data_IF_034107859038
#
_entry.id   IF_034107859038
#
_cell.length_a   1.000
_cell.length_b   1.000
_cell.length_c   1.000
_cell.angle_alpha   90.00
_cell.angle_beta   90.00
_cell.angle_gamma   90.00
#
_symmetry.space_group_name_H-M   'P 1'
#
loop_
_entity.id
_entity.type
_entity.pdbx_description
1 polymer ?
#
# COMPACT_ATOMS: atom_id res chain seq x y z
N UNK A 1 -17.25 -3.30 -9.87
CA UNK A 1 -16.34 -3.48 -8.55
C UNK A 1 -15.89 -1.70 -7.99
N UNK A 2 -16.23 -1.34 -6.96
CA UNK A 2 -15.93 -0.45 -6.20
C UNK A 2 -15.37 -0.50 -4.44
N UNK A 3 -14.87 0.61 -4.83
CA UNK A 3 -13.21 0.32 -3.54
C UNK A 3 -14.21 1.55 -2.52
N UNK A 4 -14.59 1.35 -1.43
CA UNK A 4 -15.21 2.17 -0.54
C UNK A 4 -13.88 2.21 0.82
N UNK A 5 -14.04 2.93 1.64
CA UNK A 5 -13.53 2.88 3.06
C UNK A 5 -14.62 2.26 4.12
N UNK A 6 -13.72 1.26 4.58
CA UNK A 6 -14.01 0.08 5.64
C UNK A 6 -14.59 0.28 6.63
N UNK A 7 -15.47 -0.35 6.69
CA UNK A 7 -16.65 0.58 8.58
C UNK A 7 -17.21 -1.09 8.83
N UNK A 8 -17.34 -0.73 10.29
CA UNK A 8 -18.15 -2.11 11.01
C UNK A 8 -19.33 -2.71 10.13
N UNK A 9 -19.93 -2.31 9.07
CA UNK A 9 -21.12 -2.58 8.24
C UNK A 9 -20.45 -3.79 7.61
N UNK A 10 -19.29 -3.65 6.90
CA UNK A 10 -18.69 -4.97 5.94
C UNK A 10 -18.11 -6.15 7.06
N UNK A 11 -17.79 -5.93 8.04
CA UNK A 11 -17.19 -7.04 8.88
C UNK A 11 -17.18 -8.71 8.75
N UNK A 12 -18.81 -8.63 8.72
CA UNK A 12 -19.23 -10.10 8.38
C UNK A 12 -18.26 -10.40 7.29
N UNK A 13 -18.25 -9.74 6.24
CA UNK A 13 -17.55 -10.31 4.89
C UNK A 13 -15.86 -10.12 5.26
N UNK A 14 -15.56 -10.41 5.92
CA UNK A 14 -14.22 -10.18 6.19
C UNK A 14 -13.45 -11.61 6.74
N UNK A 15 -14.46 -12.46 7.05
CA UNK A 15 -14.93 -13.87 7.37
C UNK A 15 -13.94 -14.77 6.49
N UNK A 16 -14.65 -14.49 5.48
CA UNK A 16 -14.16 -15.52 4.00
C UNK A 16 -13.35 -14.77 3.29
N UNK A 17 -12.52 -13.59 3.67
CA UNK A 17 -10.84 -12.96 3.00
C UNK A 17 -10.15 -14.04 3.32
N UNK A 18 -9.54 -14.63 2.10
CA UNK A 18 -8.08 -15.27 2.36
C UNK A 18 -7.31 -14.93 0.59
N UNK A 19 -6.01 -14.34 0.97
CA UNK A 19 -5.29 -14.02 0.36
C UNK A 19 -3.84 -14.69 0.14
N UNK A 20 -4.23 -16.03 1.22
CA UNK A 20 -3.43 -16.75 1.20
C UNK A 20 -1.92 -16.18 2.36
N UNK A 21 -1.68 -15.25 3.00
CA UNK A 21 -0.84 -14.47 3.97
C UNK A 21 -2.07 -14.79 5.70
N UNK A 22 -1.29 -15.39 6.15
CA UNK A 22 -1.47 -15.27 7.87
C UNK A 22 -1.92 -13.65 8.34
N UNK A 23 -0.89 -13.40 8.24
CA UNK A 23 -0.62 -12.13 9.32
C UNK A 23 -1.85 -11.05 8.30
N UNK A 24 -1.44 -10.97 7.30
CA UNK A 24 -2.23 -9.99 6.38
C UNK A 24 -3.58 -9.91 6.48
N UNK A 25 -4.29 -11.29 6.22
CA UNK A 25 -5.22 -11.81 6.66
C UNK A 25 -6.37 -11.39 7.80
N UNK A 26 -5.17 -11.22 9.46
CA UNK A 26 -5.56 -11.30 10.60
C UNK A 26 -5.83 -9.64 10.87
N UNK A 27 -5.29 -8.78 10.04
CA UNK A 27 -5.39 -7.72 10.34
C UNK A 27 -6.34 -7.66 10.01
N UNK A 28 -7.23 -7.71 8.61
CA UNK A 28 -8.73 -7.25 8.29
C UNK A 28 -9.49 -7.90 9.35
N UNK A 29 -9.44 -9.40 9.80
CA UNK A 29 -10.65 -10.54 10.65
C UNK A 29 -10.49 -9.56 11.58
N UNK A 30 -9.60 -9.23 12.72
CA UNK A 30 -9.01 -9.30 14.11
C UNK A 30 -9.99 -7.82 14.28
N UNK A 31 -10.21 -6.97 13.50
CA UNK A 31 -10.75 -6.03 14.00
C UNK A 31 -9.92 -4.33 14.12
N UNK A 32 -8.36 -4.61 13.69
CA UNK A 32 -7.60 -3.63 13.92
C UNK A 32 -7.27 -2.73 12.41
N UNK A 33 -7.67 -2.79 11.34
CA UNK A 33 -8.40 -2.47 10.25
C UNK A 33 -9.36 -1.65 10.58
N UNK A 34 -9.91 -1.53 11.60
CA UNK A 34 -11.14 -0.39 11.77
C UNK A 34 -10.88 0.58 12.90
N UNK A 35 -9.30 0.48 13.48
CA UNK A 35 -8.50 1.34 14.32
C UNK A 35 -7.95 2.30 13.49
N UNK A 36 -8.20 3.48 14.15
CA UNK A 36 -7.87 4.79 13.02
C UNK A 36 -5.88 5.01 13.08
N UNK A 37 -5.76 4.41 14.77
CA UNK A 37 -4.32 4.65 14.77
C UNK A 37 -3.50 3.49 14.17
N UNK A 38 -3.99 2.51 13.15
CA UNK A 38 -3.21 1.60 13.08
C UNK A 38 -3.62 1.55 11.05
N UNK A 39 -4.04 3.53 11.00
CA UNK A 39 -4.18 3.74 9.63
C UNK A 39 -5.87 3.57 8.81
N UNK A 40 -6.04 3.84 7.72
CA UNK A 40 -7.51 4.03 6.83
C UNK A 40 -7.50 2.53 6.10
N UNK A 41 -8.39 1.70 6.33
CA UNK A 41 -8.69 0.77 5.08
C UNK A 41 -9.58 0.96 4.38
N UNK A 42 -9.22 0.20 3.11
CA UNK A 42 -10.28 0.55 1.82
C UNK A 42 -10.35 -1.03 1.65
N UNK A 43 -11.50 -1.20 1.40
CA UNK A 43 -12.19 -2.44 0.74
C UNK A 43 -12.73 -2.54 -0.81
N UNK A 44 -11.92 -3.26 -1.64
CA UNK A 44 -12.78 -3.45 -2.87
C UNK A 44 -14.08 -4.71 -3.12
N UNK A 45 -14.99 -4.14 -2.89
CA UNK A 45 -16.19 -5.11 -3.06
C UNK A 45 -16.73 -5.74 -4.51
N UNK A 46 -17.37 -6.91 -4.19
CA UNK A 46 -17.92 -7.57 -5.52
C UNK A 46 -18.92 -7.05 -6.15
N UNK A 47 -19.42 -6.74 -7.15
CA UNK A 47 -20.71 -5.99 -7.99
C UNK A 47 -22.27 -5.93 -6.79
N UNK A 48 -22.17 -7.72 -6.36
CA UNK A 48 -23.18 -7.69 -5.27
C UNK A 48 -23.02 -7.22 -3.96
N UNK A 49 -22.01 -6.69 -3.87
CA UNK A 49 -21.22 -6.50 -2.42
C UNK A 49 -21.69 -7.81 -1.21
N UNK A 50 -21.17 -8.75 -1.38
CA UNK A 50 -21.60 -9.75 -0.99
C UNK A 50 -20.34 -9.94 -0.28
N UNK A 51 -19.10 -10.04 -0.92
CA UNK A 51 -17.88 -10.40 0.02
C UNK A 51 -16.64 -9.50 -0.32
N UNK A 52 -15.48 -9.28 -0.08
CA UNK A 52 -14.36 -8.21 -0.36
C UNK A 52 -13.04 -8.79 -1.45
N UNK A 53 -13.07 -8.76 -2.51
CA UNK A 53 -12.27 -9.11 -3.36
C UNK A 53 -10.46 -8.37 -2.99
N UNK A 54 -10.33 -7.30 -2.78
CA UNK A 54 -9.25 -7.11 -1.88
C UNK A 54 -9.24 -6.17 -1.14
N UNK A 55 -8.03 -5.80 -0.72
CA UNK A 55 -8.03 -4.19 0.25
C UNK A 55 -6.31 -3.72 0.48
N UNK A 56 -6.76 -2.01 0.79
CA UNK A 56 -5.60 -2.12 1.32
C UNK A 56 -5.84 -0.98 2.45
N UNK A 57 -4.64 -0.69 3.57
CA UNK A 57 -4.46 -0.18 4.47
C UNK A 57 -3.42 1.09 4.35
N UNK A 58 -3.75 2.29 4.51
CA UNK A 58 -2.92 3.60 4.43
C UNK A 58 -2.71 3.97 6.17
N UNK A 59 -0.98 4.92 6.42
CA UNK A 59 -1.02 5.32 7.19
C UNK A 59 0.21 6.49 6.78
N UNK A 60 0.00 7.32 7.57
CA UNK A 60 1.34 8.59 7.75
C UNK A 60 2.35 8.29 8.29
N UNK A 61 3.80 8.90 7.27
CA UNK A 61 4.55 8.46 7.78
C UNK A 61 5.93 9.41 7.21
N UNK A 62 6.82 9.27 7.30
CA UNK A 62 8.17 10.32 7.09
C UNK A 62 9.30 9.33 6.15
N UNK A 63 10.05 9.94 5.63
CA UNK A 63 11.07 9.39 4.71
C UNK A 63 12.68 10.52 5.23
N UNK A 64 13.50 9.81 5.50
CA UNK A 64 14.56 10.41 6.18
C UNK A 64 16.00 10.61 5.37
N UNK A 65 17.13 11.06 5.34
CA UNK A 65 18.02 10.98 4.78
C UNK A 65 18.67 10.45 6.10
N UNK A 66 19.79 9.36 5.82
CA UNK A 66 20.65 9.10 6.91
C UNK A 66 22.41 9.61 6.41
N UNK A 67 22.86 10.45 7.05
CA UNK A 67 24.16 10.94 7.52
C UNK A 67 24.96 10.88 8.46
N UNK A 68 25.99 10.00 8.24
CA UNK A 68 27.04 9.62 9.16
C UNK A 68 27.96 10.69 9.30
N UNK A 69 27.97 11.27 10.64
CA UNK A 69 28.54 12.11 11.18
C UNK A 69 29.66 11.65 12.36
N UNK A 70 30.97 11.73 11.75
CA UNK A 70 31.85 10.84 12.75
C UNK A 70 31.72 9.27 13.20
N UNK A 71 31.06 8.83 14.75
CA UNK A 71 29.84 7.69 14.75
C UNK A 71 28.71 7.39 14.76
N UNK A 72 27.93 9.05 14.95
CA UNK A 72 26.80 9.41 15.29
C UNK A 72 26.01 8.94 13.48
N UNK A 73 24.65 8.37 13.73
CA UNK A 73 23.70 8.65 12.23
C UNK A 73 23.01 9.83 12.57
N UNK A 74 22.95 10.48 11.72
CA UNK A 74 22.08 11.95 12.21
C UNK A 74 20.56 11.89 10.79
N UNK A 75 19.44 11.68 11.14
CA UNK A 75 18.06 11.41 10.59
C UNK A 75 17.55 12.90 9.67
N UNK A 76 18.17 13.16 8.79
CA UNK A 76 17.27 14.64 7.99
C UNK A 76 16.19 14.49 7.25
N UNK A 77 15.01 15.16 7.34
CA UNK A 77 13.64 14.98 6.86
C UNK A 77 13.50 14.90 5.43
N UNK A 78 13.49 14.53 4.30
CA UNK A 78 13.37 13.96 3.46
C UNK A 78 11.98 14.88 2.89
N UNK A 79 10.33 13.95 3.14
CA UNK A 79 9.48 14.65 3.13
C UNK A 79 8.18 13.40 4.01
N UNK A 80 7.09 14.06 4.02
CA UNK A 80 6.38 13.43 4.26
C UNK A 80 5.82 12.07 3.63
N UNK A 81 5.51 11.02 4.11
CA UNK A 81 4.93 9.94 3.38
C UNK A 81 3.82 9.56 3.52
N UNK A 82 3.00 8.76 2.50
CA UNK A 82 2.22 7.69 2.87
C UNK A 82 2.51 6.80 2.61
N UNK A 83 2.01 5.30 3.64
CA UNK A 83 2.71 4.37 4.16
C UNK A 83 1.50 3.25 3.41
N UNK A 84 1.30 2.29 2.70
CA UNK A 84 0.54 1.43 1.99
C UNK A 84 1.22 0.21 3.16
N UNK A 85 0.64 -0.22 4.78
CA UNK A 85 0.71 -1.05 5.54
C UNK A 85 0.22 -2.26 4.68
N UNK A 86 -0.75 -2.01 4.14
CA UNK A 86 -1.38 -3.70 3.33
C UNK A 86 -1.84 -3.56 2.31
N UNK A 87 -1.43 -3.85 1.07
CA UNK A 87 -2.48 -4.41 0.12
C UNK A 87 -2.26 -6.07 -0.48
N UNK A 88 -3.77 -6.31 -0.30
CA UNK A 88 -3.69 -7.55 -0.80
C UNK A 88 -5.17 -7.59 -1.67
N UNK A 89 -5.07 -8.90 -2.46
CA UNK A 89 -6.05 -9.39 -3.27
C UNK A 89 -6.38 -10.84 -2.91
N UNK A 90 -7.68 -11.38 -2.67
CA UNK A 90 -8.54 -12.76 -2.16
C UNK A 90 -8.01 -13.81 -3.49
N UNK A 91 -7.49 -14.52 -3.11
CA UNK A 91 -6.53 -15.55 -3.51
C UNK A 91 -7.23 -16.13 -5.06
N UNK A 92 -8.66 -16.44 -4.93
CA UNK A 92 -9.34 -16.56 -6.42
C UNK A 92 -9.37 -15.54 -7.21
N UNK A 93 -9.24 -14.02 -7.07
CA UNK A 93 -9.09 -12.88 -7.96
C UNK A 93 -7.38 -12.70 -7.91
N UNK A 94 -6.93 -13.09 -7.68
CA UNK A 94 -4.92 -12.70 -8.37
C UNK A 94 -4.66 -13.20 -9.36
N UNK A 95 -3.86 -12.43 -9.86
CA UNK A 95 -3.60 -12.55 -11.40
C UNK A 95 -4.89 -12.21 -12.04
N UNK A 96 -5.80 -11.70 -11.91
CA UNK A 96 -7.36 -11.51 -12.41
C UNK A 96 -6.52 -10.59 -13.90
N UNK A 97 -6.44 -10.45 -14.94
CA UNK A 97 -6.46 -9.59 -15.71
C UNK A 97 -7.89 -8.53 -16.54
N UNK A 98 -7.39 -7.28 -15.41
CA UNK A 98 -8.34 -6.21 -16.35
C UNK A 98 -9.04 -5.88 -17.68
N UNK A 99 -7.94 -5.59 -18.26
CA UNK A 99 -7.76 -4.25 -19.35
C UNK A 99 -6.40 -4.92 -20.23
N UNK A 100 -6.27 -4.94 -21.27
CA UNK A 100 -4.88 -4.86 -22.41
C UNK A 100 -4.97 -3.35 -22.94
N UNK A 101 -3.83 -2.54 -22.56
CA UNK A 101 -3.38 -1.01 -23.20
C UNK A 101 -2.39 -1.23 -24.05
N UNK A 102 -1.94 -1.23 -25.43
CA UNK A 102 -0.90 -1.45 -26.22
C UNK A 102 0.39 -2.30 -25.90
N UNK A 103 -0.24 -3.78 -25.17
CA UNK A 103 0.12 -4.91 -25.74
C UNK A 103 0.43 -4.34 -23.57
N UNK A 104 0.62 -3.86 -22.90
CA UNK A 104 0.26 -3.72 -21.55
C UNK A 104 -0.99 -4.60 -20.72
N UNK A 105 -0.47 -5.61 -20.57
CA UNK A 105 -1.96 -6.67 -19.13
C UNK A 105 -1.53 -5.19 -18.20
N UNK A 106 -3.12 -5.04 -17.89
CA UNK A 106 -3.56 -4.40 -16.15
C UNK A 106 -4.05 -5.42 -15.32
N UNK A 107 -3.71 -5.61 -14.34
CA UNK A 107 -4.52 -6.84 -13.62
C UNK A 107 -4.72 -5.88 -12.19
N UNK A 108 -6.23 -7.01 -12.03
CA UNK A 108 -6.30 -6.21 -10.31
C UNK A 108 -5.47 -5.94 -9.36
N UNK A 109 -4.34 -6.35 -9.33
CA UNK A 109 -2.95 -5.74 -8.27
C UNK A 109 -3.27 -3.94 -8.79
N UNK A 110 -2.95 -3.83 -10.14
CA UNK A 110 -2.68 -2.64 -10.64
C UNK A 110 -3.90 -1.94 -10.28
N UNK A 111 -5.06 -2.35 -10.67
CA UNK A 111 -6.08 -1.41 -10.63
C UNK A 111 -6.33 -1.05 -8.62
N UNK A 112 -6.23 -1.74 -7.81
CA UNK A 112 -6.59 -1.05 -6.32
C UNK A 112 -5.69 -0.61 -5.92
N UNK A 113 -4.14 -1.09 -6.41
CA UNK A 113 -3.10 0.19 -6.59
C UNK A 113 -3.27 1.70 -6.92
N UNK A 114 -3.68 1.52 -7.72
CA UNK A 114 -4.17 3.12 -8.47
C UNK A 114 -4.83 4.19 -7.98
N UNK A 115 -5.85 2.91 -7.42
CA UNK A 115 -6.87 3.60 -6.29
C UNK A 115 -6.56 4.20 -5.08
N UNK A 116 -5.61 3.41 -4.50
CA UNK A 116 -4.73 4.21 -3.40
C UNK A 116 -4.07 5.12 -4.09
N UNK A 117 -3.06 5.35 -5.11
CA UNK A 117 -2.36 6.15 -5.61
C UNK A 117 -3.04 7.45 -5.47
N UNK A 118 -4.36 7.10 -6.23
CA UNK A 118 -5.45 8.73 -6.15
C UNK A 118 -5.71 8.91 -5.28
N UNK A 119 -6.03 8.12 -4.18
CA UNK A 119 -6.22 9.14 -2.74
C UNK A 119 -5.21 9.62 -2.16
N UNK A 120 -3.90 9.49 -2.46
CA UNK A 120 -2.88 9.57 -2.42
C UNK A 120 -2.50 11.32 -2.61
N UNK A 121 -2.45 11.63 -4.27
CA UNK A 121 -3.16 12.44 -4.90
C UNK A 121 -4.29 13.44 -4.23
N UNK A 122 -4.76 13.00 -3.65
CA UNK A 122 -5.92 14.14 -2.93
C UNK A 122 -5.92 14.15 -1.84
N UNK A 123 -4.86 13.57 -0.91
CA UNK A 123 -4.56 13.95 0.54
C UNK A 123 -4.04 15.03 0.21
N UNK A 124 -2.44 14.73 -0.60
CA UNK A 124 -1.35 16.20 -1.10
C UNK A 124 -1.91 17.42 -1.02
N UNK A 125 -3.36 17.73 -1.85
CA UNK A 125 -3.89 18.90 -1.98
C UNK A 125 -4.09 19.47 -0.81
N UNK A 126 -3.81 18.50 0.52
CA UNK A 126 -4.16 19.46 2.06
C UNK A 126 -3.19 19.17 3.27
N UNK A 127 -1.98 18.63 2.92
CA UNK A 127 -1.33 18.19 3.42
C UNK A 127 0.33 18.01 2.67
N UNK A 128 1.32 18.10 3.21
CA UNK A 128 2.69 18.19 2.52
C UNK A 128 3.35 16.44 2.28
N UNK A 129 2.83 15.91 1.30
CA UNK A 129 3.03 14.64 1.17
C UNK A 129 4.36 14.22 -0.33
N UNK A 130 5.65 13.66 -0.32
CA UNK A 130 6.52 13.62 -1.36
C UNK A 130 6.68 12.09 -1.82
N UNK A 131 6.15 11.39 -0.83
CA UNK A 131 6.50 9.90 -0.99
C UNK A 131 5.05 8.89 -0.86
N UNK A 132 5.39 7.96 -1.67
CA UNK A 132 3.94 6.64 -1.43
C UNK A 132 5.25 5.47 -1.04
N UNK A 133 5.49 5.02 0.46
CA UNK A 133 6.20 3.90 0.74
C UNK A 133 5.64 2.75 0.99
N UNK A 134 6.27 1.56 1.43
CA UNK A 134 5.53 0.28 1.67
C UNK A 134 7.31 -0.73 1.51
N UNK A 135 6.33 -1.67 2.32
CA UNK A 135 7.19 -3.08 2.42
C UNK A 135 6.62 -3.94 2.12
N UNK A 136 7.47 -4.77 0.87
CA UNK A 136 6.74 -5.71 -0.06
C UNK A 136 7.27 -6.92 0.28
N UNK A 137 6.46 -7.87 0.21
CA UNK A 137 6.80 -9.48 0.20
C UNK A 137 7.25 -9.46 -1.10
N UNK A 138 7.67 -10.81 -1.51
CA UNK A 138 8.79 -11.18 -2.83
C UNK A 138 7.54 -11.15 -3.51
N UNK A 139 6.36 -11.95 -3.29
CA UNK A 139 5.67 -12.11 -4.31
C UNK A 139 4.74 -11.08 -4.67
N UNK A 140 4.84 -9.51 -3.68
CA UNK A 140 4.63 -8.22 -3.86
C UNK A 140 5.51 -7.58 -4.57
N UNK A 141 6.81 -7.74 -4.80
CA UNK A 141 7.54 -7.02 -5.44
C UNK A 141 7.52 -7.08 -6.53
N UNK A 142 7.20 -7.87 -7.49
CA UNK A 142 6.52 -7.32 -9.36
C UNK A 142 5.74 -6.73 -9.39
N UNK A 143 4.39 -6.78 -8.64
CA UNK A 143 3.34 -5.30 -8.50
C UNK A 143 4.24 -4.16 -8.52
N UNK A 144 5.12 -4.13 -7.44
CA UNK A 144 5.28 -2.69 -6.86
C UNK A 144 6.25 -2.21 -7.87
N UNK A 145 7.24 -2.69 -8.17
CA UNK A 145 8.91 -2.13 -8.69
C UNK A 145 8.58 -2.67 -10.57
N UNK A 146 8.34 -3.70 -10.31
CA UNK A 146 8.80 -4.13 -11.90
C UNK A 146 7.21 -3.47 -13.05
N UNK A 147 6.41 -3.10 -12.26
CA UNK A 147 4.91 -3.41 -12.89
C UNK A 147 4.49 -1.40 -12.77
N UNK A 148 4.79 -1.06 -11.38
CA UNK A 148 4.20 0.45 -10.96
C UNK A 148 5.80 1.65 -11.04
N UNK A 149 6.59 0.64 -10.93
CA UNK A 149 7.78 1.97 -11.34
C UNK A 149 8.04 2.49 -9.78
N UNK A 150 8.09 2.12 -9.04
CA UNK A 150 8.72 1.61 -7.21
C UNK A 150 9.83 1.30 -7.05
N UNK A 151 10.62 2.24 -6.56
CA UNK A 151 12.04 2.16 -6.13
C UNK A 151 12.39 1.52 -5.17
N UNK A 152 13.25 0.92 -4.56
CA UNK A 152 14.26 0.53 -3.73
C UNK A 152 15.11 1.40 -2.80
N UNK A 153 14.70 1.24 -1.42
CA UNK A 153 15.28 2.32 -0.60
C UNK A 153 16.40 2.31 -0.83
N UNK A 154 17.35 4.06 -0.91
CA UNK A 154 18.72 3.55 -1.05
C UNK A 154 19.34 3.01 0.48
N UNK A 155 20.69 2.74 0.50
CA UNK A 155 20.88 2.73 1.71
C UNK A 155 21.18 3.58 2.84
N UNK A 156 21.19 5.30 2.41
CA UNK A 156 21.26 6.27 2.97
C UNK A 156 19.25 6.67 3.71
N UNK A 157 18.46 6.11 2.93
CA UNK A 157 17.15 6.00 3.31
C UNK A 157 16.38 5.72 4.52
N UNK A 158 15.98 6.14 4.86
CA UNK A 158 14.93 5.43 6.26
C UNK A 158 13.11 6.26 6.22
N UNK A 159 12.41 5.12 6.67
CA UNK A 159 11.59 5.24 6.78
C UNK A 159 11.31 4.78 8.47
N UNK A 160 10.91 5.70 9.18
CA UNK A 160 10.57 5.22 10.64
C UNK A 160 9.51 4.27 11.46
N UNK A 161 8.47 4.25 10.22
CA UNK A 161 7.34 3.42 10.80
C UNK A 161 7.83 2.06 10.00
N UNK A 162 8.48 1.86 8.81
CA UNK A 162 9.66 0.67 8.24
C UNK A 162 10.48 0.00 8.99
N UNK A 163 11.37 0.41 9.71
CA UNK A 163 12.52 0.31 10.09
C UNK A 163 12.24 -0.87 11.16
N UNK A 164 11.31 -1.53 11.94
CA UNK A 164 11.00 -2.14 12.80
C UNK A 164 10.92 -3.34 12.34
N UNK A 165 10.42 -3.60 10.40
CA UNK A 165 10.29 -5.04 10.05
C UNK A 165 11.49 -4.87 9.12
N UNK A 166 12.84 -5.75 9.01
CA UNK A 166 13.69 -6.31 8.98
C UNK A 166 13.16 -7.57 7.52
N UNK A 167 12.14 -7.54 7.05
CA UNK A 167 11.39 -8.82 6.23
C UNK A 167 11.26 -7.90 5.50
N UNK A 168 11.29 -8.07 3.96
CA UNK A 168 10.80 -7.96 2.96
C UNK A 168 11.40 -6.17 1.95
N UNK A 169 10.82 -6.01 1.21
CA UNK A 169 11.76 -5.01 0.14
C UNK A 169 11.17 -3.64 0.35
N UNK A 170 11.83 -2.43 0.72
CA UNK A 170 11.32 -1.49 1.43
C UNK A 170 11.45 -0.95 0.06
N UNK A 171 10.18 -0.01 -0.71
CA UNK A 171 9.89 0.57 -1.56
C UNK A 171 9.34 1.74 -1.49
N UNK A 172 9.70 2.43 -1.91
CA UNK A 172 9.27 4.26 -2.35
C UNK A 172 8.84 4.65 -3.88
N UNK A 173 7.79 5.63 -3.80
CA UNK A 173 7.84 6.35 -5.08
C UNK A 173 7.60 7.60 -5.02
N UNK A 174 7.90 8.53 -5.75
CA UNK A 174 7.60 10.11 -5.85
C UNK A 174 6.58 10.29 -6.05
N UNK A 175 5.62 11.04 -5.20
CA UNK A 175 4.10 11.52 -5.62
C UNK A 175 4.11 12.24 -6.75
N UNK A 176 5.39 12.61 -7.27
CA UNK A 176 5.35 13.58 -8.36
C UNK A 176 5.31 12.65 -9.35
N UNK A 177 5.50 11.51 -9.40
CA UNK A 177 6.23 10.26 -10.12
C UNK A 177 4.29 9.55 -10.90
N UNK A 178 3.71 9.75 -9.27
CA UNK A 178 2.32 9.25 -10.15
C UNK A 178 1.51 10.34 -11.39
N UNK A 179 1.96 9.39 -12.23
CA UNK A 179 1.26 10.58 -13.51
C UNK A 179 -0.18 10.28 -14.25
N UNK A 180 -1.28 11.15 -14.03
CA UNK A 180 -2.35 10.89 -14.92
C UNK A 180 -2.85 9.94 -14.70
N UNK A 181 -3.21 9.23 -12.98
CA UNK A 181 -4.23 8.21 -12.37
C UNK A 181 -5.46 8.40 -12.78
#
# INVERSE_FOLDING_TARGET
MNIVKYTKRFSSLTEKFDCGNFIINNFLKSGDALDKNQGITYVMLSDEKNYIIGYYNISVGRVDQIEIVGNEKLYKPMGGSVNINFLAIHSEFQRTQMAEFNGRKVYLGDYILRDCEKRVLGLRKNIGIAFVTLNSTQEGYHLYHERNSYEDFDEDMSNFVQDSDNSGYKLYKWVDDIIGA
#
